data_IF_979361501736
#
_entry.id   IF_979361501736
#
_cell.length_a   1.000
_cell.length_b   1.000
_cell.length_c   1.000
_cell.angle_alpha   90.00
_cell.angle_beta   90.00
_cell.angle_gamma   90.00
#
_symmetry.space_group_name_H-M   'P 1'
#
loop_
_entity.id
_entity.type
_entity.pdbx_description
1 polymer ?
#
# COMPACT_ATOMS: atom_id res chain seq x y z
N UNK A 1 -30.71 2.97 7.41
CA UNK A 1 -28.97 2.48 7.38
C UNK A 1 -29.54 0.96 6.61
N UNK A 2 -28.93 0.42 5.66
CA UNK A 2 -28.46 -1.21 4.75
C UNK A 2 -28.65 -1.70 6.11
N UNK A 3 -29.20 -2.94 6.39
CA UNK A 3 -28.76 -3.40 7.50
C UNK A 3 -27.76 -4.22 6.60
N UNK A 4 -26.61 -4.75 7.50
CA UNK A 4 -25.51 -5.41 7.04
C UNK A 4 -25.52 -6.91 7.24
N UNK A 5 -24.88 -8.18 6.31
CA UNK A 5 -25.31 -9.56 6.67
C UNK A 5 -25.03 -9.95 8.12
N UNK A 6 -25.59 -11.07 8.27
CA UNK A 6 -25.64 -11.62 9.56
C UNK A 6 -24.07 -11.82 9.81
N UNK A 7 -23.51 -12.27 9.09
CA UNK A 7 -21.63 -12.65 9.32
C UNK A 7 -21.16 -11.34 9.82
N UNK A 8 -21.45 -10.07 8.76
CA UNK A 8 -20.84 -9.35 10.32
C UNK A 8 -21.42 -8.80 10.88
N UNK A 9 -22.65 -8.93 11.24
CA UNK A 9 -23.29 -8.64 12.96
C UNK A 9 -22.88 -9.29 13.74
N UNK A 10 -22.36 -10.88 13.68
CA UNK A 10 -21.91 -11.74 14.57
C UNK A 10 -20.52 -10.89 14.32
N UNK A 11 -19.67 -11.06 14.24
CA UNK A 11 -18.16 -10.33 13.88
C UNK A 11 -18.36 -8.83 14.63
N UNK A 12 -18.71 -8.33 14.89
CA UNK A 12 -18.97 -7.03 14.79
C UNK A 12 -19.07 -7.08 16.54
N UNK A 13 -20.00 -7.60 17.18
CA UNK A 13 -20.15 -8.54 18.63
C UNK A 13 -19.00 -9.02 19.16
N UNK A 14 -17.74 -9.32 18.94
CA UNK A 14 -16.44 -9.64 19.09
C UNK A 14 -15.59 -8.42 19.49
N UNK A 15 -15.93 -7.48 18.79
CA UNK A 15 -15.22 -6.07 18.60
C UNK A 15 -15.79 -4.66 19.66
N UNK A 16 -15.15 -4.64 20.48
CA UNK A 16 -15.61 -3.62 21.46
C UNK A 16 -15.02 -1.94 20.81
N UNK A 17 -16.01 -1.44 20.35
CA UNK A 17 -15.65 0.21 19.55
C UNK A 17 -15.04 1.46 20.22
N UNK A 18 -15.12 1.08 21.58
CA UNK A 18 -14.84 2.01 23.05
C UNK A 18 -13.84 1.50 23.48
N UNK A 19 -12.77 0.48 23.18
CA UNK A 19 -11.85 -0.18 23.72
C UNK A 19 -10.69 0.01 22.24
N UNK A 20 -9.69 0.75 22.64
CA UNK A 20 -7.92 0.92 21.72
C UNK A 20 -7.73 -0.37 22.08
N UNK A 21 -7.30 -1.80 21.10
CA UNK A 21 -6.85 -2.89 21.76
C UNK A 21 -5.19 -2.85 21.47
N UNK A 22 -4.35 -3.04 21.57
CA UNK A 22 -2.84 -3.50 21.46
C UNK A 22 -3.18 -4.32 19.74
N UNK A 23 -1.78 -3.50 19.06
CA UNK A 23 -1.47 -4.58 18.05
C UNK A 23 -1.94 -6.07 17.72
N UNK A 24 -1.13 -6.79 18.96
CA UNK A 24 -1.65 -7.94 18.94
C UNK A 24 -2.69 -8.52 18.72
N UNK A 25 -3.26 -7.98 19.93
CA UNK A 25 -5.13 -8.32 19.74
C UNK A 25 -5.84 -7.95 19.08
N UNK A 26 -5.33 -6.77 18.43
CA UNK A 26 -6.26 -6.49 17.21
C UNK A 26 -5.85 -7.24 15.78
N UNK A 27 -4.73 -7.78 15.55
CA UNK A 27 -4.33 -8.52 14.68
C UNK A 27 -4.97 -10.20 14.66
N UNK A 28 -5.33 -10.56 15.82
CA UNK A 28 -5.86 -11.64 16.70
C UNK A 28 -7.15 -11.62 16.20
N UNK A 29 -7.77 -10.73 16.76
CA UNK A 29 -9.34 -10.42 16.54
C UNK A 29 -9.64 -10.39 15.00
N UNK A 30 -8.54 -9.58 14.48
CA UNK A 30 -9.15 -9.02 13.13
C UNK A 30 -8.90 -10.59 12.26
N UNK A 31 -8.18 -11.43 12.34
CA UNK A 31 -8.66 -12.94 12.01
C UNK A 31 -9.36 -13.91 12.36
N UNK A 32 -9.48 -13.44 13.57
CA UNK A 32 -11.05 -13.96 14.14
C UNK A 32 -12.44 -14.15 13.42
N UNK A 33 -12.23 -12.28 12.60
CA UNK A 33 -13.38 -11.80 12.50
C UNK A 33 -13.61 -11.46 11.08
N UNK A 34 -12.47 -12.02 10.56
CA UNK A 34 -12.45 -12.51 8.82
C UNK A 34 -13.79 -13.45 8.35
N UNK A 35 -15.20 -13.02 8.01
CA UNK A 35 -15.34 -13.70 7.51
C UNK A 35 -16.13 -14.19 5.96
N UNK A 36 -14.67 -13.73 5.04
CA UNK A 36 -14.81 -14.17 3.72
C UNK A 36 -14.44 -16.06 3.62
N UNK A 37 -14.81 -16.15 2.46
CA UNK A 37 -14.36 -17.32 1.55
C UNK A 37 -13.01 -17.32 1.30
N UNK A 38 -12.26 -16.36 0.94
CA UNK A 38 -11.71 -16.39 0.21
C UNK A 38 -10.12 -15.75 1.40
N UNK A 39 -8.83 -15.84 1.03
CA UNK A 39 -7.96 -15.69 1.56
C UNK A 39 -7.98 -13.83 1.87
N UNK A 40 -8.65 -13.41 2.80
CA UNK A 40 -8.86 -11.88 2.89
C UNK A 40 -7.77 -10.97 2.89
N UNK A 41 -7.36 -9.72 2.32
CA UNK A 41 -6.32 -9.17 2.82
C UNK A 41 -6.59 -8.33 3.83
N UNK A 42 -4.94 -8.23 4.90
CA UNK A 42 -5.36 -7.50 6.45
C UNK A 42 -4.81 -5.92 5.91
N UNK A 43 -5.76 -5.15 6.38
CA UNK A 43 -5.22 -3.49 5.95
C UNK A 43 -4.86 -2.89 7.29
N UNK A 44 -4.39 -2.04 6.97
CA UNK A 44 -5.18 -0.54 8.03
C UNK A 44 -4.93 0.78 7.71
N UNK A 45 -5.91 1.62 8.41
CA UNK A 45 -6.35 2.60 7.93
C UNK A 45 -6.17 3.47 9.20
N UNK A 46 -4.72 4.63 8.86
CA UNK A 46 -4.12 5.26 9.62
C UNK A 46 -4.84 7.33 9.13
N UNK A 47 -5.58 7.72 10.09
CA UNK A 47 -5.86 8.92 10.08
C UNK A 47 -4.95 10.17 10.49
N UNK A 48 -4.23 10.59 9.79
CA UNK A 48 -3.47 11.62 9.93
C UNK A 48 -3.92 12.83 10.20
N UNK A 49 -3.31 13.99 11.42
CA UNK A 49 -3.21 14.91 11.49
C UNK A 49 -2.91 16.27 10.60
N UNK A 50 -2.64 15.81 9.48
CA UNK A 50 -2.19 16.71 7.90
C UNK A 50 -3.30 17.20 6.90
N UNK A 51 -2.82 18.35 6.53
CA UNK A 51 -3.84 19.24 5.48
C UNK A 51 -3.51 18.81 4.56
N UNK A 52 -3.71 17.96 3.37
CA UNK A 52 -3.94 17.59 2.30
C UNK A 52 -3.77 18.71 1.10
N UNK A 53 -4.59 19.83 1.28
CA UNK A 53 -4.59 20.96 0.41
C UNK A 53 -3.49 21.57 0.42
N UNK A 54 -2.59 21.47 1.11
CA UNK A 54 -1.33 22.03 1.53
C UNK A 54 -0.27 21.21 0.82
N UNK A 55 0.85 21.47 0.14
CA UNK A 55 1.44 20.34 -0.66
C UNK A 55 2.64 20.52 -0.05
N UNK A 56 3.31 20.97 1.17
CA UNK A 56 4.41 20.82 2.44
C UNK A 56 3.70 19.60 2.89
N UNK A 57 2.62 19.40 3.37
CA UNK A 57 1.97 18.30 4.39
C UNK A 57 1.38 17.11 3.54
N UNK A 58 1.43 16.82 2.16
CA UNK A 58 0.87 16.09 1.38
C UNK A 58 2.29 14.41 1.66
N UNK A 59 1.56 13.70 2.07
CA UNK A 59 2.39 12.23 2.12
C UNK A 59 2.36 11.41 0.83
N UNK A 60 3.23 10.73 0.16
CA UNK A 60 2.73 9.91 -0.73
C UNK A 60 4.45 9.78 -0.92
N UNK A 61 4.56 8.22 -0.57
CA UNK A 61 5.92 7.30 -0.17
C UNK A 61 5.79 5.83 -0.58
N UNK A 62 6.66 4.96 -0.62
CA UNK A 62 6.77 3.52 -0.82
C UNK A 62 7.48 3.10 0.16
N UNK A 63 7.36 2.53 0.86
CA UNK A 63 7.88 0.90 1.86
C UNK A 63 7.53 -0.06 2.11
N UNK A 64 8.84 -1.04 1.98
CA UNK A 64 9.37 -2.11 1.91
C UNK A 64 8.80 -3.18 2.88
N UNK A 65 7.85 -4.44 2.98
CA UNK A 65 7.62 -4.99 4.12
C UNK A 65 8.32 -5.99 3.98
N UNK A 66 9.02 -6.53 5.26
CA UNK A 66 10.48 -7.57 5.53
C UNK A 66 9.37 -9.13 5.09
N UNK A 67 7.76 -9.20 5.46
CA UNK A 67 6.88 -10.29 5.61
C UNK A 67 6.28 -10.23 3.56
N UNK A 68 6.73 -9.08 3.36
CA UNK A 68 5.68 -8.92 1.55
C UNK A 68 4.41 -8.79 1.84
N UNK A 69 3.36 -8.87 1.07
CA UNK A 69 2.04 -8.41 1.00
C UNK A 69 1.37 -9.53 0.96
N UNK A 70 2.02 -11.57 0.21
CA UNK A 70 1.39 -12.06 -0.08
C UNK A 70 0.51 -11.87 -1.32
N UNK A 71 0.77 -11.25 -2.02
CA UNK A 71 0.24 -11.37 -3.57
C UNK A 71 1.72 -11.43 -4.57
N UNK A 72 1.49 -12.26 -5.56
CA UNK A 72 2.52 -11.73 -6.59
C UNK A 72 1.86 -10.86 -7.56
N UNK A 73 2.56 -10.08 -7.14
CA UNK A 73 2.10 -8.34 -8.51
C UNK A 73 3.08 -8.77 -9.52
N UNK A 74 2.37 -8.63 -10.52
CA UNK A 74 2.66 -8.56 -11.71
C UNK A 74 3.13 -7.05 -12.53
N UNK A 75 4.47 -7.25 -12.84
CA UNK A 75 5.25 -5.98 -12.63
C UNK A 75 5.76 -5.79 -14.21
N UNK A 76 5.09 -4.34 -15.06
CA UNK A 76 5.53 -4.08 -16.09
C UNK A 76 6.73 -2.84 -16.25
N UNK A 77 7.61 -3.40 -16.91
CA UNK A 77 8.60 -2.27 -16.91
C UNK A 77 8.80 -1.53 -18.40
N UNK A 78 8.87 -0.10 -17.77
CA UNK A 78 9.09 0.49 -19.22
C UNK A 78 10.26 1.16 -19.53
N UNK A 79 11.40 0.32 -19.81
CA UNK A 79 12.94 0.54 -20.23
C UNK A 79 13.28 0.72 -21.78
N UNK A 80 14.15 1.72 -22.35
CA UNK A 80 15.26 1.08 -23.96
C UNK A 80 16.42 0.71 -23.52
N UNK A 81 17.21 0.07 -24.41
CA UNK A 81 18.21 -0.33 -24.66
C UNK A 81 18.64 -1.62 -23.53
N UNK A 82 19.47 -1.64 -22.63
CA UNK A 82 20.62 -1.96 -21.88
C UNK A 82 19.57 -2.67 -20.72
N UNK A 83 18.72 -1.50 -20.17
CA UNK A 83 18.28 -1.42 -18.85
C UNK A 83 16.78 -2.58 -19.35
N UNK A 84 16.34 -2.56 -20.80
CA UNK A 84 15.35 -3.46 -20.86
C UNK A 84 16.14 -5.62 -20.47
N UNK A 85 16.53 -5.31 -21.05
CA UNK A 85 17.42 -6.47 -20.44
C UNK A 85 17.97 -6.82 -19.14
N UNK A 86 18.26 -5.90 -18.07
CA UNK A 86 18.47 -5.81 -17.15
C UNK A 86 16.92 -6.21 -16.00
N UNK A 87 15.82 -5.61 -16.68
CA UNK A 87 14.55 -5.82 -16.44
C UNK A 87 14.14 -7.32 -16.17
N UNK A 88 14.28 -7.69 -18.06
CA UNK A 88 13.86 -9.14 -17.91
C UNK A 88 14.44 -10.02 -17.25
N UNK A 89 15.99 -10.19 -17.29
CA UNK A 89 16.74 -10.55 -16.24
C UNK A 89 16.48 -10.16 -14.22
N UNK A 90 15.61 -9.20 -14.10
CA UNK A 90 15.37 -9.64 -12.42
C UNK A 90 13.78 -9.94 -12.44
N UNK A 91 13.32 -10.56 -13.84
CA UNK A 91 12.65 -11.44 -13.29
C UNK A 91 10.71 -10.68 -13.51
N UNK A 92 10.84 -8.83 -14.46
CA UNK A 92 10.06 -8.62 -14.78
C UNK A 92 8.75 -9.20 -15.43
N UNK A 93 7.79 -9.30 -15.37
CA UNK A 93 6.57 -10.00 -16.17
C UNK A 93 6.51 -9.82 -17.58
N UNK A 94 6.48 -8.44 -17.73
CA UNK A 94 6.39 -7.95 -19.08
C UNK A 94 7.69 -6.40 -18.93
N UNK A 95 8.23 -6.78 -19.96
CA UNK A 95 9.19 -4.89 -20.96
C UNK A 95 8.79 -4.73 -22.05
N UNK A 96 8.90 -3.58 -21.78
CA UNK A 96 9.29 -3.04 -23.47
C UNK A 96 9.04 -1.61 -23.45
N UNK A 97 8.30 -0.71 -24.52
CA UNK A 97 8.64 0.77 -25.09
C UNK A 97 7.28 0.73 -25.55
N UNK A 98 7.72 1.61 -26.49
CA UNK A 98 6.06 2.56 -27.91
C UNK A 98 5.00 0.86 -27.89
N UNK A 99 5.72 0.02 -27.88
CA UNK A 99 4.12 -0.96 -28.34
C UNK A 99 3.33 -1.54 -26.90
N UNK A 100 4.03 -1.55 -25.98
CA UNK A 100 2.74 -1.44 -24.77
C UNK A 100 1.98 -0.10 -24.51
N UNK A 101 2.72 0.49 -25.01
CA UNK A 101 2.08 2.03 -24.81
C UNK A 101 0.70 1.86 -25.57
N UNK A 102 0.73 1.48 -26.97
CA UNK A 102 0.00 1.79 -27.88
C UNK A 102 -1.46 0.11 -27.31
N UNK A 103 -0.77 -0.67 -26.91
CA UNK A 103 -1.78 -1.75 -26.26
C UNK A 103 -2.34 -0.95 -24.92
N UNK A 104 -2.09 -0.45 -23.48
CA UNK A 104 -2.73 0.21 -22.51
C UNK A 104 -3.96 1.17 -23.42
N UNK A 105 -3.42 1.56 -24.46
CA UNK A 105 -4.30 2.40 -24.97
C UNK A 105 -5.51 2.15 -25.60
N UNK A 106 -5.32 0.62 -26.45
CA UNK A 106 -6.36 0.01 -26.67
C UNK A 106 -7.49 -0.76 -25.37
N UNK A 107 -6.75 -0.59 -24.03
CA UNK A 107 -7.29 -1.20 -22.93
C UNK A 107 -6.89 -2.18 -22.31
N UNK A 108 -5.28 -2.73 -22.73
CA UNK A 108 -4.88 -3.90 -21.81
C UNK A 108 -4.64 -3.63 -20.66
N UNK A 109 -4.56 -4.25 -19.76
CA UNK A 109 -4.08 -4.02 -17.82
C UNK A 109 -4.11 -5.13 -17.41
N UNK A 110 -3.45 -6.22 -17.87
CA UNK A 110 -3.42 -7.54 -17.25
C UNK A 110 -1.70 -7.23 -16.09
N UNK A 111 -1.38 -6.02 -15.84
CA UNK A 111 -0.78 -5.80 -14.94
C UNK A 111 -0.94 -5.09 -13.68
N UNK A 112 -0.18 -5.43 -12.60
CA UNK A 112 -0.18 -4.67 -10.96
C UNK A 112 0.61 -3.23 -10.50
N UNK A 113 1.67 -3.05 -11.69
CA UNK A 113 2.58 -2.11 -11.31
C UNK A 113 3.56 -1.82 -12.05
N UNK A 114 3.73 -0.77 -12.55
CA UNK A 114 4.23 0.05 -13.48
C UNK A 114 5.75 0.48 -13.46
N UNK A 115 6.94 -0.03 -13.22
CA UNK A 115 8.08 0.86 -13.21
C UNK A 115 8.84 1.53 -15.00
N UNK A 116 8.90 2.49 -14.94
CA UNK A 116 9.80 3.27 -16.21
C UNK A 116 11.03 4.24 -15.83
N UNK A 117 12.33 4.22 -16.66
CA UNK A 117 12.97 4.70 -16.49
C UNK A 117 13.01 6.08 -16.95
N UNK A 118 13.41 6.99 -16.55
CA UNK A 118 13.09 8.93 -17.00
C UNK A 118 12.95 8.95 -18.25
N UNK A 119 14.08 8.68 -18.91
CA UNK A 119 13.98 9.06 -20.40
C UNK A 119 12.54 8.08 -21.41
N UNK A 120 11.82 7.25 -20.57
CA UNK A 120 10.59 7.22 -21.28
C UNK A 120 9.18 7.42 -20.93
N UNK A 121 8.93 9.13 -19.71
CA UNK A 121 8.21 9.22 -19.31
C UNK A 121 7.26 10.27 -19.71
N UNK A 122 8.73 10.79 -20.89
CA UNK A 122 7.92 11.69 -21.78
C UNK A 122 6.92 11.08 -22.32
N UNK A 123 6.83 9.98 -23.20
CA UNK A 123 6.24 8.67 -23.84
C UNK A 123 4.90 8.44 -22.90
N UNK A 124 5.04 7.52 -21.56
CA UNK A 124 4.56 7.66 -20.57
C UNK A 124 3.39 8.50 -20.24
N UNK A 125 3.77 9.84 -19.85
CA UNK A 125 3.20 10.78 -19.63
C UNK A 125 1.57 10.82 -20.66
N UNK A 126 1.49 10.15 -21.67
CA UNK A 126 0.50 10.45 -22.31
C UNK A 126 -0.76 9.75 -21.75
N UNK A 127 -0.19 8.22 -21.72
CA UNK A 127 -1.20 7.54 -20.38
C UNK A 127 -1.82 8.44 -19.31
N UNK A 128 -1.24 9.10 -18.89
CA UNK A 128 -1.55 9.67 -18.19
C UNK A 128 -3.23 9.47 -17.43
N UNK A 129 -4.00 10.13 -18.89
CA UNK A 129 -5.50 10.13 -18.87
C UNK A 129 -6.03 8.69 -18.14
N UNK A 130 -5.27 7.33 -18.65
CA UNK A 130 -5.96 6.20 -18.36
C UNK A 130 -5.07 5.59 -17.22
N UNK A 131 -4.17 5.90 -16.88
CA UNK A 131 -3.11 5.37 -15.98
C UNK A 131 -3.44 6.44 -14.56
N UNK A 132 -3.90 7.62 -14.51
CA UNK A 132 -3.81 8.25 -13.58
C UNK A 132 -5.31 7.63 -12.94
N UNK A 133 -6.24 8.06 -12.92
CA UNK A 133 -7.87 7.70 -12.55
C UNK A 133 -7.32 5.92 -11.76
N UNK A 134 -6.54 4.96 -12.35
CA UNK A 134 -6.38 3.79 -11.72
C UNK A 134 -5.12 3.69 -11.05
N UNK A 135 -4.25 5.06 -10.67
CA UNK A 135 -3.46 4.93 -9.79
C UNK A 135 -2.09 4.22 -10.08
N UNK A 136 -2.27 4.12 -11.13
CA UNK A 136 -0.68 3.09 -11.56
C UNK A 136 0.11 3.49 -12.76
N UNK A 137 0.29 5.25 -12.40
CA UNK A 137 0.94 6.31 -13.10
C UNK A 137 2.35 5.90 -12.14
N UNK A 138 4.05 5.99 -12.84
CA UNK A 138 4.82 5.72 -12.73
C UNK A 138 5.26 7.53 -11.57
N UNK A 139 5.78 7.33 -10.97
CA UNK A 139 6.12 7.81 -10.07
C UNK A 139 7.43 7.99 -9.22
N UNK A 140 8.71 9.69 -9.84
CA UNK A 140 9.81 9.49 -8.81
C UNK A 140 9.79 9.66 -7.20
N UNK A 141 8.15 9.99 -6.62
CA UNK A 141 8.44 9.93 -5.44
C UNK A 141 7.80 8.59 -4.74
N UNK A 142 7.42 7.46 -5.25
CA UNK A 142 7.61 6.07 -4.95
C UNK A 142 8.76 5.14 -5.54
N UNK A 143 9.67 5.84 -6.11
CA UNK A 143 10.78 5.36 -6.38
C UNK A 143 10.63 4.18 -8.03
N UNK A 144 9.41 4.42 -8.26
CA UNK A 144 9.03 3.38 -9.84
C UNK A 144 9.79 4.28 -11.35
N UNK A 145 10.36 5.31 -10.96
CA UNK A 145 10.74 6.23 -11.93
C UNK A 145 12.44 5.93 -11.39
N UNK A 146 13.20 5.43 -11.87
CA UNK A 146 14.55 5.11 -11.48
C UNK A 146 15.64 4.36 -12.98
N UNK A 147 16.88 4.89 -12.75
CA UNK A 147 17.58 3.88 -13.73
C UNK A 147 18.09 2.64 -13.33
N UNK A 148 17.78 2.31 -11.79
CA UNK A 148 18.19 1.13 -11.10
C UNK A 148 16.63 0.17 -10.94
N UNK A 149 16.54 -0.17 -12.61
CA UNK A 149 15.30 -0.76 -12.54
C UNK A 149 15.67 -2.58 -12.13
N UNK A 150 16.63 -3.36 -11.90
CA UNK A 150 17.10 -4.05 -11.19
C UNK A 150 16.54 -4.37 -9.40
N UNK A 151 16.89 -3.21 -8.90
CA UNK A 151 16.24 -3.01 -7.47
C UNK A 151 14.95 -2.79 -7.37
N UNK A 152 14.45 -1.33 -8.30
CA UNK A 152 13.24 -1.63 -8.31
C UNK A 152 11.94 -2.46 -8.46
N UNK A 153 12.20 -3.86 -9.09
CA UNK A 153 11.81 -4.88 -9.99
C UNK A 153 11.82 -5.32 -8.45
N UNK A 154 12.56 -5.77 -8.23
CA UNK A 154 13.39 -6.99 -6.60
C UNK A 154 12.25 -6.30 -5.63
N UNK A 155 12.40 -5.46 -5.40
CA UNK A 155 11.57 -4.38 -4.55
C UNK A 155 10.05 -4.63 -4.22
N UNK A 156 9.66 -4.55 -5.47
CA UNK A 156 8.47 -4.64 -6.04
C UNK A 156 7.82 -5.56 -5.25
N UNK A 157 8.38 -6.94 -6.32
CA UNK A 157 8.17 -8.48 -6.28
C UNK A 157 8.82 -8.75 -4.57
N UNK A 158 9.26 -8.06 -3.46
CA UNK A 158 9.24 -8.40 -2.27
C UNK A 158 8.34 -7.58 -1.68
N UNK A 159 7.68 -6.98 -2.22
CA UNK A 159 5.97 -6.83 -1.68
C UNK A 159 6.20 -5.32 -1.24
N UNK A 160 6.83 -4.64 -1.95
CA UNK A 160 6.77 -2.65 -1.95
C UNK A 160 5.48 -2.26 -2.18
N UNK A 161 5.01 -1.55 -0.94
CA UNK A 161 3.29 -1.46 -1.14
C UNK A 161 3.91 0.77 -1.22
N UNK A 162 3.15 0.95 -2.19
CA UNK A 162 2.82 2.56 -2.19
C UNK A 162 2.10 3.01 -1.29
N UNK A 163 2.35 3.88 -0.03
CA UNK A 163 1.29 4.66 0.06
C UNK A 163 0.78 6.45 -0.14
N UNK A 164 -0.56 6.42 -0.12
CA UNK A 164 -1.04 8.15 -0.44
C UNK A 164 -1.65 8.54 0.70
N UNK A 165 -1.60 9.77 1.19
CA UNK A 165 -2.65 10.43 1.74
C UNK A 165 -4.21 10.99 0.22
N UNK A 166 -5.27 10.21 1.14
CA UNK A 166 -6.26 10.80 0.62
C UNK A 166 -6.82 12.42 0.76
N UNK A 167 -7.63 12.50 -0.22
CA UNK A 167 -8.46 13.74 0.20
C UNK A 167 -8.55 14.47 2.02
N UNK A 168 -9.00 13.44 2.51
CA UNK A 168 -8.93 13.33 3.93
C UNK A 168 -7.93 13.52 4.80
N UNK A 169 -6.63 13.27 4.14
CA UNK A 169 -5.63 12.80 5.82
C UNK A 169 -6.05 11.37 5.55
N UNK A 170 -6.36 11.06 5.34
CA UNK A 170 -5.99 9.59 5.50
C UNK A 170 -5.16 8.44 4.55
N UNK A 171 -4.52 7.91 5.40
CA UNK A 171 -3.28 6.68 4.60
C UNK A 171 -4.17 4.98 4.79
N UNK A 172 -3.88 4.58 3.70
CA UNK A 172 -4.46 3.23 3.76
C UNK A 172 -3.29 2.15 3.05
N UNK A 173 -3.24 0.92 3.82
CA UNK A 173 -1.97 -0.08 3.48
C UNK A 173 -2.65 -1.26 3.53
N UNK A 174 -2.10 -1.69 2.62
CA UNK A 174 -2.35 -3.72 2.71
C UNK A 174 -0.71 -4.12 3.98
N UNK A 175 -0.96 -4.90 4.50
CA UNK A 175 0.36 -5.35 5.38
C UNK A 175 0.06 -6.76 5.62
N UNK A 176 -0.59 -7.48 4.84
CA UNK A 176 -0.29 -8.76 4.38
C UNK A 176 -1.80 -9.60 4.71
N UNK A 177 -1.85 -10.48 4.20
CA UNK A 177 -3.16 -11.96 4.32
C UNK A 177 -3.70 -12.20 5.98
N UNK A 178 -4.93 -12.95 5.94
CA UNK A 178 -5.45 -13.39 6.97
C UNK A 178 -4.37 -14.84 7.21
N UNK A 179 -4.05 -15.20 5.89
CA UNK A 179 -3.09 -16.99 6.48
C UNK A 179 -1.75 -16.38 7.22
N UNK A 180 -1.47 -15.46 7.19
CA UNK A 180 0.13 -14.83 7.51
C UNK A 180 -0.12 -15.13 9.30
N UNK A 181 1.13 -15.50 9.73
CA UNK A 181 1.46 -15.68 11.20
C UNK A 181 0.92 -14.09 11.73
N UNK A 182 0.76 -14.28 13.05
CA UNK A 182 0.36 -12.72 13.85
C UNK A 182 1.74 -12.27 13.75
N UNK A 183 3.22 -13.05 14.35
CA UNK A 183 4.22 -11.72 14.33
C UNK A 183 4.68 -11.60 12.94
N UNK A 184 4.35 -11.85 12.09
CA UNK A 184 4.58 -11.27 10.39
C UNK A 184 3.46 -10.17 10.66
N UNK A 185 2.61 -10.19 10.55
CA UNK A 185 1.59 -9.07 10.68
C UNK A 185 2.14 -7.82 11.80
N UNK A 186 2.19 -8.22 12.95
CA UNK A 186 2.84 -7.33 13.80
C UNK A 186 4.21 -5.90 12.83
N UNK A 187 5.11 -7.55 12.47
CA UNK A 187 6.10 -6.67 12.14
C UNK A 187 6.19 -5.63 10.81
N UNK A 188 5.17 -6.09 9.74
CA UNK A 188 4.62 -5.23 8.84
C UNK A 188 4.26 -4.52 9.08
N UNK A 189 3.32 -4.27 10.06
CA UNK A 189 2.66 -2.65 11.06
C UNK A 189 3.84 -2.03 11.65
N UNK A 190 4.93 -2.49 11.90
CA UNK A 190 5.62 -1.70 12.72
C UNK A 190 6.84 -0.87 11.66
N UNK A 191 6.98 -1.60 10.90
CA UNK A 191 8.02 -1.25 10.24
C UNK A 191 6.91 0.07 8.97
N UNK A 192 5.40 0.01 8.64
CA UNK A 192 4.76 1.22 8.15
C UNK A 192 4.61 1.95 8.85
N UNK A 193 4.57 1.68 10.74
CA UNK A 193 3.92 2.97 11.97
C UNK A 193 5.56 3.70 11.78
N UNK A 194 6.55 3.23 12.11
CA UNK A 194 7.63 3.99 11.82
C UNK A 194 7.94 4.58 10.93
N UNK A 195 7.88 4.14 9.59
CA UNK A 195 8.28 4.69 8.37
C UNK A 195 7.01 6.20 8.18
N UNK A 196 6.09 5.95 8.80
CA UNK A 196 5.03 7.02 8.54
C UNK A 196 5.24 8.15 9.70
N UNK A 197 6.21 7.74 10.93
CA UNK A 197 6.90 8.38 11.69
C UNK A 197 7.86 9.45 11.46
N UNK A 198 9.36 8.64 10.05
CA UNK A 198 9.89 9.37 9.84
C UNK A 198 9.57 10.42 8.60
N UNK A 199 8.35 9.83 8.15
CA UNK A 199 7.66 10.98 7.08
C UNK A 199 6.79 12.17 7.68
N UNK A 200 6.67 12.46 8.49
CA UNK A 200 5.86 13.25 9.19
C UNK A 200 6.60 14.60 8.92
N UNK A 201 5.37 15.52 8.38
CA UNK A 201 6.30 16.77 7.43
C UNK A 201 6.48 17.88 9.09
N UNK A 202 7.21 18.61 9.14
CA UNK A 202 7.57 19.57 10.17
C UNK A 202 6.23 20.76 10.39
N UNK A 203 5.51 20.80 8.96
CA UNK A 203 4.68 21.83 8.82
C UNK A 203 3.29 21.31 9.65
N UNK A 204 3.23 19.59 10.08
CA UNK A 204 2.23 19.30 10.63
C UNK A 204 2.17 19.79 12.02
N UNK A 205 0.99 20.76 12.43
CA UNK A 205 0.78 21.07 14.10
C UNK A 205 -0.40 20.25 14.52
N UNK A 206 -0.35 19.57 16.11
CA UNK A 206 -0.59 18.83 16.53
C UNK A 206 -0.67 17.69 16.86
N UNK A 207 -1.58 16.63 16.93
CA UNK A 207 -1.46 15.42 16.85
C UNK A 207 -1.13 14.45 15.79
N UNK A 208 -0.31 13.91 15.12
CA UNK A 208 0.12 13.62 13.66
C UNK A 208 -0.60 12.39 13.73
N UNK A 209 -0.66 11.29 14.45
CA UNK A 209 -1.49 10.09 14.33
C UNK A 209 -3.25 9.86 15.01
N UNK A 210 -4.33 10.33 14.80
CA UNK A 210 -5.41 10.72 15.06
C UNK A 210 -6.36 9.27 15.58
N UNK A 211 -5.93 8.45 14.73
CA UNK A 211 -7.08 6.69 14.87
C UNK A 211 -5.75 5.97 14.05
N UNK A 212 -5.86 5.11 14.34
CA UNK A 212 -4.98 3.36 13.82
C UNK A 212 -6.15 3.11 13.79
N UNK A 213 -6.59 2.13 12.39
CA UNK A 213 -7.73 0.99 12.55
C UNK A 213 -7.11 -0.07 11.59
N UNK A 214 -7.09 -1.47 11.73
CA UNK A 214 -6.77 -2.62 11.39
C UNK A 214 -8.16 -3.32 10.83
N UNK A 215 -8.16 -3.50 9.73
CA UNK A 215 -9.46 -4.52 9.55
C UNK A 215 -9.12 -5.05 7.96
N UNK A 216 -9.83 -6.22 7.94
CA UNK A 216 -9.53 -7.28 6.66
C UNK A 216 -11.09 -6.71 6.02
N UNK A 217 -10.76 -7.36 4.37
CA UNK A 217 -11.32 -6.88 3.51
C UNK A 217 -13.03 -6.82 3.63
N UNK A 218 -13.87 -7.98 4.35
CA UNK A 218 -14.54 -7.98 4.58
C UNK A 218 -15.04 -7.77 6.20
N UNK A 219 -14.07 -7.65 6.58
CA UNK A 219 -14.56 -7.56 8.30
C UNK A 219 -14.65 -5.99 8.71
N UNK A 220 -14.87 -6.30 10.41
CA UNK A 220 -14.85 -5.31 10.90
C UNK A 220 -13.61 -4.48 11.24
N UNK A 221 -13.60 -2.91 11.85
CA UNK A 221 -12.35 -2.28 12.12
C UNK A 221 -12.11 -2.16 13.65
N UNK A 222 -10.96 -2.59 13.67
CA UNK A 222 -10.54 -2.78 15.12
C UNK A 222 -9.38 -1.56 15.60
N UNK A 223 -9.76 -0.81 16.27
CA UNK A 223 -9.21 0.36 16.52
C UNK A 223 -7.68 -0.06 17.61
N UNK A 224 -6.80 0.33 17.34
CA UNK A 224 -5.25 0.35 17.92
C UNK A 224 -4.69 1.40 18.41
N UNK A 225 -4.63 1.32 19.76
CA UNK A 225 -3.59 2.17 20.62
C UNK A 225 -2.27 2.27 19.63
N UNK A 226 -2.05 3.73 19.30
CA UNK A 226 -0.80 4.06 18.85
C UNK A 226 -0.16 4.28 20.22
N UNK A 227 -0.01 4.50 21.08
CA UNK A 227 0.48 4.72 22.33
C UNK A 227 1.25 3.15 22.99
N UNK A 228 0.94 2.10 22.55
CA UNK A 228 1.38 0.72 22.72
C UNK A 228 2.89 0.39 22.47
N UNK A 229 2.76 1.23 21.09
CA UNK A 229 4.04 1.29 19.86
C UNK A 229 4.99 2.58 20.71
N UNK A 230 5.10 2.75 21.86
CA UNK A 230 6.24 3.70 22.59
C UNK A 230 7.64 2.70 21.95
N UNK A 231 8.22 2.83 20.64
CA UNK A 231 9.39 2.75 20.25
C UNK A 231 10.50 2.55 21.56
N UNK A 232 11.03 1.30 22.11
CA UNK A 232 11.88 0.98 22.88
C UNK A 232 13.13 1.99 22.19
N UNK A 233 13.66 2.73 22.73
CA UNK A 233 14.65 3.56 21.89
C UNK A 233 16.38 3.24 21.96
#
# INVERSE_FOLDING_TARGET
>A
MAKRGKKYAEAIKLVDRTKSYSVQEAIELVKKTSVAKFDATVEVAFRLGIDVKKADQQIRGAVVLPNGTGKTQRVLVFAKGEKAKEAEAAGADYVGDTDYINKIQQGWFDFDVIVATPDMMGEVGKLGRVLGPKGLMPNPKTGTVTFDVTKAVNEIKAGKVEYRADKSGNIHVPIGKVSFDDQKLVENFTTIFETLLKVKPSAAKGTYMRNISVTSTMGPGVKVDASTFVVAK
#
